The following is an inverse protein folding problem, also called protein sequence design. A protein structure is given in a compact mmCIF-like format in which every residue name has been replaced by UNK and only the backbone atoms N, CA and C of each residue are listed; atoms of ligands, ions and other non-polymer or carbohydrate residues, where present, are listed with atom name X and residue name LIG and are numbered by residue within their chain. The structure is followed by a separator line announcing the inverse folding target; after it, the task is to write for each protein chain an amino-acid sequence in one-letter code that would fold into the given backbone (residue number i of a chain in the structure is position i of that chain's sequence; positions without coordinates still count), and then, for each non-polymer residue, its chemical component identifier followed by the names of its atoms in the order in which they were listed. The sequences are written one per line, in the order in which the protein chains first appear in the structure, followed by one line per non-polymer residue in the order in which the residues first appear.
data_IF_697324284240
#
_entry.id   IF_697324284240
#
_cell.length_a   1.000
_cell.length_b   1.000
_cell.length_c   1.000
_cell.angle_alpha   90.00
_cell.angle_beta   90.00
_cell.angle_gamma   90.00
#
_symmetry.space_group_name_H-M   'P 1'
#
loop_
_entity.id
_entity.type
_entity.pdbx_description
1 polymer ?
#
# COMPACT_ATOMS: atom_id res chain seq x y z
N UNK A 1 -19.46 16.15 1.14
CA UNK A 1 -19.68 15.38 2.40
C UNK A 1 -20.16 16.12 3.41
N UNK A 2 -21.27 15.94 4.04
CA UNK A 2 -22.37 16.42 5.01
C UNK A 2 -21.52 16.30 6.28
N UNK A 3 -20.59 17.27 6.48
CA UNK A 3 -20.11 17.20 7.75
C UNK A 3 -20.93 16.89 8.91
N UNK A 4 -22.19 17.55 9.35
CA UNK A 4 -22.89 17.62 10.41
C UNK A 4 -23.50 15.62 10.36
N UNK A 5 -23.25 14.97 9.50
CA UNK A 5 -23.66 13.83 9.77
C UNK A 5 -22.11 12.68 10.47
N UNK A 6 -21.65 13.42 10.23
CA UNK A 6 -19.97 13.07 11.20
C UNK A 6 -20.21 12.70 12.77
N UNK A 7 -21.42 13.58 13.44
CA UNK A 7 -21.55 13.82 14.50
C UNK A 7 -22.28 12.59 15.07
N UNK A 8 -23.58 12.18 14.26
CA UNK A 8 -24.02 10.86 14.53
C UNK A 8 -23.72 9.53 13.78
N UNK A 9 -22.85 9.59 13.27
CA UNK A 9 -22.02 7.79 12.59
C UNK A 9 -21.21 7.27 13.71
N UNK A 10 -21.14 6.28 13.76
CA UNK A 10 -20.57 5.64 15.23
C UNK A 10 -18.87 5.80 14.37
N UNK A 11 -19.10 5.01 13.21
CA UNK A 11 -18.27 4.68 12.68
C UNK A 11 -17.53 5.52 12.13
N UNK A 12 -18.11 6.86 11.46
CA UNK A 12 -17.44 8.16 10.80
C UNK A 12 -16.61 8.81 11.79
N UNK A 13 -17.19 8.68 13.10
CA UNK A 13 -16.53 9.30 14.45
C UNK A 13 -15.25 8.80 14.78
N UNK A 14 -15.27 7.66 14.73
CA UNK A 14 -14.04 6.06 15.34
C UNK A 14 -12.86 6.65 14.14
N UNK A 15 -12.62 6.72 12.98
CA UNK A 15 -11.80 6.72 11.77
C UNK A 15 -12.44 7.44 11.10
N UNK A 16 -11.67 9.03 11.44
CA UNK A 16 -12.17 10.42 10.76
C UNK A 16 -10.72 10.11 9.34
N UNK A 17 -11.33 10.81 8.46
CA UNK A 17 -10.44 11.15 7.23
C UNK A 17 -10.63 12.58 6.45
N UNK A 18 -9.66 13.49 7.11
CA UNK A 18 -10.16 14.77 6.61
C UNK A 18 -9.31 15.31 5.46
N UNK A 19 -9.94 14.63 3.96
CA UNK A 19 -9.46 14.96 2.87
C UNK A 19 -10.04 14.03 2.23
N UNK A 20 -10.34 14.44 0.82
CA UNK A 20 -10.51 13.25 -0.20
C UNK A 20 -9.20 12.43 -1.24
N UNK A 21 -9.51 11.35 -0.74
CA UNK A 21 -9.18 10.10 -1.41
C UNK A 21 -9.69 9.83 -3.25
N UNK A 22 -9.15 10.96 -3.98
CA UNK A 22 -9.32 9.63 -5.38
C UNK A 22 -8.97 8.23 -5.49
N UNK A 23 -10.12 8.24 -6.26
CA UNK A 23 -10.38 6.51 -6.79
C UNK A 23 -9.28 6.09 -7.97
N UNK A 24 -8.58 7.34 -8.42
CA UNK A 24 -7.99 7.45 -9.80
C UNK A 24 -6.77 6.70 -9.39
N UNK A 25 -5.69 6.10 -10.62
CA UNK A 25 -4.83 5.15 -10.48
C UNK A 25 -3.43 5.77 -10.00
N UNK A 26 -3.50 7.21 -9.17
CA UNK A 26 -2.51 7.91 -9.23
C UNK A 26 -2.82 8.27 -6.99
N UNK A 27 -3.33 7.78 -6.63
CA UNK A 27 -3.93 7.82 -5.13
C UNK A 27 -3.38 9.83 -4.35
N UNK A 28 -4.09 10.65 -5.54
CA UNK A 28 -4.31 12.08 -5.67
C UNK A 28 -5.08 12.14 -3.80
N UNK A 29 -4.13 12.63 -3.00
CA UNK A 29 -5.28 13.37 -2.12
C UNK A 29 -5.28 15.11 -2.15
N UNK A 30 -7.27 15.11 -2.17
CA UNK A 30 -7.46 16.57 -2.54
C UNK A 30 -7.69 17.21 -1.59
N UNK A 31 -7.23 18.36 -0.47
CA UNK A 31 -7.09 18.99 -0.14
C UNK A 31 -9.32 19.42 0.12
N UNK A 32 -9.06 19.72 1.40
CA UNK A 32 -10.58 20.34 1.86
C UNK A 32 -10.10 21.82 2.09
N UNK A 33 -10.89 22.54 1.54
CA UNK A 33 -11.35 23.97 1.37
C UNK A 33 -11.21 24.36 3.46
N UNK A 34 -9.90 25.19 3.39
CA UNK A 34 -10.41 26.14 4.73
C UNK A 34 -11.18 26.64 5.36
N UNK A 35 -12.26 26.44 4.53
CA UNK A 35 -13.64 27.26 5.49
C UNK A 35 -14.19 26.14 5.90
N UNK A 36 -13.84 24.43 5.43
CA UNK A 36 -14.89 23.34 5.71
C UNK A 36 -13.51 23.12 6.83
N UNK A 37 -12.03 23.21 7.26
CA UNK A 37 -11.78 22.86 7.79
C UNK A 37 -11.82 23.89 9.21
N UNK A 38 -11.72 25.01 9.33
CA UNK A 38 -12.05 25.89 10.30
C UNK A 38 -13.82 25.43 10.77
N UNK A 39 -14.81 25.18 10.02
CA UNK A 39 -15.94 24.66 10.86
C UNK A 39 -16.05 23.01 11.33
N UNK A 40 -14.99 22.25 10.62
CA UNK A 40 -15.02 21.11 11.60
C UNK A 40 -14.22 21.52 12.92
N UNK A 41 -13.24 21.97 12.96
CA UNK A 41 -12.31 22.54 14.16
C UNK A 41 -13.32 23.39 15.33
N UNK A 42 -13.98 24.48 14.49
CA UNK A 42 -14.76 25.11 15.49
C UNK A 42 -16.37 24.66 16.19
N UNK A 43 -17.12 23.85 15.22
CA UNK A 43 -18.07 22.76 15.61
C UNK A 43 -18.14 21.94 15.38
N UNK A 44 -17.32 21.14 15.06
CA UNK A 44 -17.62 19.49 15.24
C UNK A 44 -16.50 18.49 15.97
N UNK A 45 -15.87 19.10 15.87
CA UNK A 45 -14.39 18.27 16.61
C UNK A 45 -14.61 18.18 18.08
N UNK A 46 -14.85 19.97 19.03
CA UNK A 46 -15.12 19.76 20.31
C UNK A 46 -16.53 18.57 20.65
N UNK A 47 -17.37 18.25 19.56
CA UNK A 47 -18.13 17.82 19.96
C UNK A 47 -17.66 15.61 20.34
N UNK A 48 -16.53 16.00 19.22
CA UNK A 48 -16.38 14.20 18.47
C UNK A 48 -15.05 13.86 19.02
N UNK A 49 -14.21 14.77 19.29
CA UNK A 49 -13.01 14.39 19.91
C UNK A 49 -12.51 13.38 20.54
N UNK A 50 -13.45 12.84 21.83
CA UNK A 50 -13.21 11.80 22.71
C UNK A 50 -13.54 10.75 22.47
N UNK A 51 -14.34 10.47 20.72
CA UNK A 51 -14.30 9.17 19.86
C UNK A 51 -13.41 9.02 18.91
N UNK A 52 -13.09 9.90 18.72
CA UNK A 52 -11.90 9.53 17.69
C UNK A 52 -10.98 8.72 18.08
N UNK A 53 -10.86 7.76 16.98
CA UNK A 53 -9.60 6.66 17.50
C UNK A 53 -8.51 6.21 16.83
N UNK A 54 -8.75 6.97 15.44
CA UNK A 54 -7.84 7.35 14.00
C UNK A 54 -8.12 8.79 13.57
N UNK A 55 -7.42 9.00 13.33
CA UNK A 55 -6.92 10.62 12.46
C UNK A 55 -6.31 10.69 11.70
N UNK A 56 -6.86 10.49 10.01
CA UNK A 56 -5.82 11.14 9.09
C UNK A 56 -6.48 12.31 8.31
N UNK A 57 -5.27 13.11 8.51
CA UNK A 57 -5.07 14.78 8.65
C UNK A 57 -3.67 15.24 7.14
N UNK A 58 -4.29 16.42 6.41
CA UNK A 58 -3.38 16.91 5.58
C UNK A 58 -2.16 17.36 6.91
N UNK A 59 -0.31 17.59 6.41
CA UNK A 59 0.39 17.81 7.35
C UNK A 59 -0.54 20.13 6.96
N UNK A 60 -1.00 20.71 6.50
CA UNK A 60 -1.52 21.60 6.24
C UNK A 60 -1.88 21.82 7.52
N UNK A 61 -2.89 21.17 7.80
CA UNK A 61 -4.18 21.26 8.88
C UNK A 61 -3.59 21.01 9.73
N UNK A 62 -3.01 20.10 10.24
CA UNK A 62 -2.37 19.31 11.52
C UNK A 62 -1.96 20.26 12.43
N UNK A 63 -1.51 21.18 12.41
CA UNK A 63 -1.30 22.69 13.61
C UNK A 63 -2.65 22.50 14.33
N UNK A 64 -3.36 23.80 13.39
CA UNK A 64 -5.15 24.02 13.25
C UNK A 64 -6.01 22.61 14.23
N UNK A 65 -5.78 21.20 13.54
CA UNK A 65 -6.46 20.39 14.25
C UNK A 65 -5.79 19.74 15.66
N UNK A 66 -4.97 19.84 15.56
CA UNK A 66 -4.62 18.69 16.67
C UNK A 66 -3.80 19.85 17.90
N UNK A 67 -3.88 21.06 17.74
CA UNK A 67 -3.60 21.71 19.33
C UNK A 67 -5.05 22.59 19.29
N UNK A 68 -6.43 22.28 18.85
CA UNK A 68 -7.58 22.59 19.68
C UNK A 68 -8.14 21.92 20.47
N UNK A 69 -8.20 20.72 20.73
CA UNK A 69 -8.31 19.79 21.82
C UNK A 69 -7.44 18.47 22.16
N UNK A 70 -7.86 18.43 23.37
CA UNK A 70 -7.10 16.77 23.46
C UNK A 70 -7.53 15.38 22.85
N UNK A 71 -6.82 14.30 22.55
CA UNK A 71 -7.65 14.07 21.70
C UNK A 71 -7.68 11.91 22.62
N UNK A 72 -8.18 12.05 23.88
CA UNK A 72 -8.34 10.77 25.05
C UNK A 72 -7.72 8.97 24.24
N UNK A 73 -8.42 8.77 23.20
CA UNK A 73 -8.86 7.50 22.56
C UNK A 73 -8.27 7.70 21.23
N UNK A 74 -7.80 8.75 21.10
CA UNK A 74 -6.65 8.47 19.82
C UNK A 74 -5.25 7.28 19.83
N UNK A 75 -5.69 6.25 18.91
CA UNK A 75 -4.70 5.18 18.66
C UNK A 75 -3.52 5.29 17.42
N UNK A 76 -3.54 6.58 16.56
CA UNK A 76 -3.40 6.84 14.72
C UNK A 76 -3.25 7.90 14.33
N UNK A 77 -2.69 8.00 13.91
CA UNK A 77 -2.90 9.47 13.16
C UNK A 77 -2.15 9.07 11.82
N UNK A 78 -2.60 9.53 10.89
CA UNK A 78 -2.07 9.71 9.45
C UNK A 78 -1.95 11.25 8.66
N UNK A 79 -0.91 11.31 8.44
CA UNK A 79 -0.41 12.57 7.64
C UNK A 79 0.12 12.07 6.55
N UNK A 80 -0.65 13.31 5.85
CA UNK A 80 -0.68 13.47 4.58
C UNK A 80 -0.19 14.54 3.92
N UNK A 81 -0.01 14.79 2.34
CA UNK A 81 0.55 15.82 1.58
C UNK A 81 1.41 17.04 2.49
N UNK A 82 2.84 16.11 3.22
CA UNK A 82 3.86 16.65 3.86
C UNK A 82 4.09 17.58 2.79
N UNK A 83 3.90 18.97 2.73
CA UNK A 83 3.95 19.87 1.60
C UNK A 83 5.88 20.23 1.51
N UNK A 84 6.20 19.91 0.17
CA UNK A 84 8.00 20.13 -0.26
C UNK A 84 8.67 21.16 0.36
N UNK A 85 8.17 22.34 1.14
CA UNK A 85 9.24 23.75 1.95
C UNK A 85 8.96 22.56 3.89
N UNK A 86 7.93 22.51 4.11
CA UNK A 86 8.16 21.58 5.20
C UNK A 86 9.31 20.54 5.05
N UNK A 87 9.25 19.67 3.68
CA UNK A 87 9.44 18.39 3.72
C UNK A 87 11.11 18.90 3.36
N UNK A 88 11.41 20.21 2.64
CA UNK A 88 12.56 20.56 2.62
C UNK A 88 13.10 21.19 3.83
N UNK A 89 12.39 22.06 5.04
CA UNK A 89 12.70 22.49 6.19
C UNK A 89 13.69 21.48 7.15
N UNK A 90 12.49 20.06 6.87
CA UNK A 90 12.58 18.54 7.57
C UNK A 90 14.11 17.82 7.18
N UNK A 91 14.35 18.13 5.62
CA UNK A 91 15.66 17.71 5.06
C UNK A 91 16.78 18.20 5.25
N UNK A 92 16.56 19.55 4.59
CA UNK A 92 17.71 20.42 4.64
C UNK A 92 18.17 20.67 6.47
N UNK A 93 17.40 20.79 7.01
CA UNK A 93 17.77 21.11 8.72
C UNK A 93 18.26 19.47 9.00
N UNK A 94 18.64 18.41 8.41
CA UNK A 94 19.26 17.68 8.77
C UNK A 94 18.54 16.70 9.63
N UNK A 95 17.28 16.60 10.26
CA UNK A 95 16.66 16.07 11.03
C UNK A 95 15.45 15.49 10.49
N UNK A 96 15.01 14.41 9.50
CA UNK A 96 14.28 13.56 9.27
C UNK A 96 14.03 13.01 10.34
N UNK A 97 13.27 12.67 11.15
CA UNK A 97 12.51 12.19 12.63
C UNK A 97 13.09 10.73 11.51
N UNK A 98 13.62 10.13 13.08
CA UNK A 98 14.10 8.93 12.99
C UNK A 98 12.43 7.99 13.33
N UNK A 99 12.73 6.68 12.56
CA UNK A 99 11.72 5.43 13.66
C UNK A 99 11.54 5.76 15.31
N UNK A 100 12.63 6.02 15.66
CA UNK A 100 13.08 6.02 17.38
C UNK A 100 12.52 7.44 17.83
N UNK A 101 12.86 8.49 16.93
CA UNK A 101 12.09 9.68 17.84
C UNK A 101 10.76 10.14 17.78
N UNK A 102 10.13 9.11 16.26
CA UNK A 102 8.63 9.44 16.59
C UNK A 102 8.05 8.11 17.70
N UNK A 103 8.63 6.73 17.55
CA UNK A 103 7.87 6.07 18.58
C UNK A 103 8.42 6.90 19.73
N UNK A 104 9.50 7.57 20.33
CA UNK A 104 9.30 8.85 21.58
C UNK A 104 8.24 9.15 22.09
N UNK A 105 7.86 9.93 21.13
CA UNK A 105 6.48 10.60 21.69
C UNK A 105 5.09 10.13 22.09
N UNK A 106 5.74 8.72 21.77
CA UNK A 106 4.12 7.65 22.17
C UNK A 106 5.01 7.04 23.58
N UNK A 107 5.75 6.94 24.24
CA UNK A 107 6.33 6.46 25.08
C UNK A 107 5.48 6.27 26.91
N UNK A 108 4.51 7.92 26.46
CA UNK A 108 3.66 7.74 27.63
C UNK A 108 2.38 7.36 27.00
N UNK A 109 2.49 6.78 26.28
CA UNK A 109 1.14 6.14 25.52
C UNK A 109 0.77 4.76 26.20
N UNK A 110 -0.66 4.33 26.96
CA UNK A 110 -0.96 3.07 27.83
C UNK A 110 -0.40 2.25 27.10
N UNK A 111 -0.28 1.83 26.01
CA UNK A 111 -0.11 0.95 24.60
C UNK A 111 1.37 1.09 24.46
N UNK A 112 2.31 0.13 25.09
CA UNK A 112 3.94 0.34 25.51
C UNK A 112 4.02 -0.22 23.91
N UNK A 113 3.31 -0.66 23.31
CA UNK A 113 3.75 -1.67 22.00
C UNK A 113 3.51 -0.80 20.81
N UNK A 114 4.18 0.45 20.71
CA UNK A 114 4.02 1.19 19.25
C UNK A 114 5.01 0.98 18.41
N UNK A 115 4.95 0.19 17.14
CA UNK A 115 5.99 0.27 16.00
C UNK A 115 5.74 1.93 15.11
N UNK A 116 6.49 2.42 14.68
CA UNK A 116 6.46 3.34 13.62
C UNK A 116 7.40 2.76 12.58
N UNK A 117 6.69 3.44 11.25
CA UNK A 117 8.12 3.30 10.18
C UNK A 117 7.52 4.41 9.30
N UNK A 118 9.21 5.03 9.48
CA UNK A 118 8.73 6.45 8.99
C UNK A 118 9.66 6.16 7.26
N UNK A 119 9.16 6.40 6.30
CA UNK A 119 10.19 6.54 4.63
C UNK A 119 9.71 7.65 3.81
N UNK A 120 10.68 7.93 3.33
CA UNK A 120 11.03 9.46 2.79
C UNK A 120 11.12 8.68 0.92
N UNK A 121 11.05 9.40 0.30
CA UNK A 121 10.55 9.75 -1.00
C UNK A 121 11.04 10.19 -1.78
N UNK A 122 12.62 10.52 -2.10
CA UNK A 122 13.25 11.67 -2.32
C UNK A 122 12.47 12.11 -3.78
N UNK A 123 12.41 11.46 -4.96
CA UNK A 123 11.90 12.20 -6.15
C UNK A 123 11.10 12.32 -5.73
N UNK A 124 9.77 12.07 -5.40
CA UNK A 124 8.41 12.37 -5.18
C UNK A 124 8.55 13.48 -3.75
N UNK A 125 9.08 14.06 -3.69
CA UNK A 125 9.38 15.35 -2.68
C UNK A 125 8.37 14.74 -1.19
N UNK A 126 8.08 13.49 -0.95
CA UNK A 126 7.05 13.14 -0.13
C UNK A 126 8.18 11.91 1.23
N UNK A 127 7.12 12.48 2.33
CA UNK A 127 7.26 10.85 2.74
C UNK A 127 6.08 10.64 3.68
N UNK A 128 6.42 9.20 4.17
CA UNK A 128 5.35 9.16 4.92
C UNK A 128 5.59 8.14 5.93
N UNK A 129 5.10 8.60 7.89
CA UNK A 129 5.18 8.25 8.94
C UNK A 129 3.41 7.72 9.07
N UNK A 130 4.26 6.08 9.68
CA UNK A 130 2.89 5.01 10.28
C UNK A 130 3.20 4.71 11.38
N UNK A 131 2.41 5.17 11.91
CA UNK A 131 2.29 4.83 13.70
C UNK A 131 0.79 3.52 14.26
N UNK A 132 1.57 2.41 14.45
CA UNK A 132 0.65 0.98 14.68
C UNK A 132 0.68 0.80 16.32
N UNK A 133 -0.39 0.55 16.99
CA UNK A 133 -0.23 0.00 18.22
C UNK A 133 -0.74 -1.49 17.97
N UNK A 134 -0.03 -2.29 19.01
CA UNK A 134 -0.41 -3.76 18.95
C UNK A 134 -1.70 -3.80 19.98
N UNK A 135 -2.23 -4.90 19.98
CA UNK A 135 -2.21 -5.42 19.15
C UNK A 135 -2.74 -5.06 17.65
N UNK A 136 -2.03 -5.49 16.05
CA UNK A 136 -2.63 -4.34 14.93
C UNK A 136 -4.09 -5.33 14.75
N UNK A 137 -4.93 -3.91 14.95
CA UNK A 137 -6.82 -4.75 13.79
C UNK A 137 -6.64 -3.92 13.13
N UNK A 138 -5.99 -3.27 11.88
CA UNK A 138 -6.30 -3.00 10.73
C UNK A 138 -6.32 -3.87 9.78
N UNK A 139 -6.87 -4.17 8.77
CA UNK A 139 -7.58 -4.82 8.02
C UNK A 139 -6.41 -4.29 6.61
N UNK A 140 -5.75 -3.43 6.36
CA UNK A 140 -5.14 -2.74 5.22
C UNK A 140 -3.93 -2.52 5.75
N UNK A 141 -2.79 -2.32 4.79
CA UNK A 141 -1.66 -1.98 4.91
C UNK A 141 -0.69 -1.54 3.35
N UNK A 142 -1.20 -0.20 3.35
CA UNK A 142 -0.77 0.31 1.86
C UNK A 142 0.59 1.01 2.29
N UNK A 143 1.22 1.11 1.09
CA UNK A 143 2.29 1.68 0.47
C UNK A 143 3.62 1.24 1.35
N UNK A 144 4.15 -0.22 1.52
CA UNK A 144 4.89 -0.76 2.03
C UNK A 144 5.97 -1.12 1.11
N UNK A 145 7.50 -0.10 2.17
CA UNK A 145 8.78 0.28 0.83
C UNK A 145 9.63 -1.30 1.28
N UNK A 146 10.87 -1.19 0.76
CA UNK A 146 11.94 -2.29 0.98
C UNK A 146 12.26 -2.00 2.57
N UNK A 147 12.33 -1.18 3.33
CA UNK A 147 12.31 -0.82 4.44
C UNK A 147 12.01 -1.60 5.63
N UNK A 148 10.57 -2.48 4.78
CA UNK A 148 9.65 -2.96 5.82
C UNK A 148 10.03 -4.04 6.50
N UNK A 149 10.40 -4.50 7.78
CA UNK A 149 11.33 -4.93 8.22
C UNK A 149 10.58 -6.32 8.65
N UNK A 150 9.10 -6.43 8.00
CA UNK A 150 8.80 -8.14 8.04
C UNK A 150 7.89 -8.13 9.63
N UNK A 151 7.65 -9.43 10.04
CA UNK A 151 6.81 -8.94 11.43
C UNK A 151 5.02 -9.83 10.67
N UNK A 152 4.20 -10.24 12.21
CA UNK A 152 3.22 -10.88 11.39
C UNK A 152 1.74 -10.30 11.71
N UNK A 153 1.25 -9.60 10.30
CA UNK A 153 0.04 -9.23 10.71
C UNK A 153 -1.02 -10.13 10.34
N UNK A 154 -1.76 -10.42 11.37
CA UNK A 154 -2.94 -11.58 11.02
C UNK A 154 -4.43 -11.19 10.64
N UNK A 155 -4.49 -9.60 10.84
CA UNK A 155 -5.48 -9.19 10.67
C UNK A 155 -5.50 -8.44 9.24
N UNK A 156 -4.40 -7.79 8.47
CA UNK A 156 -3.89 -7.22 7.25
C UNK A 156 -4.45 -8.57 5.97
N UNK A 157 -5.49 -8.13 5.82
CA UNK A 157 -5.98 -9.12 3.92
C UNK A 157 -5.57 -7.89 2.90
N UNK A 158 -4.99 -6.41 3.15
CA UNK A 158 -4.90 -5.92 1.97
C UNK A 158 -3.78 -5.04 1.97
N UNK A 159 -2.80 -5.03 1.25
CA UNK A 159 -1.73 -4.71 1.23
C UNK A 159 -1.16 -3.76 -0.44
N UNK A 160 -0.64 -2.49 -0.33
CA UNK A 160 0.22 -2.05 -1.41
C UNK A 160 1.65 -1.54 -1.11
N UNK A 161 1.95 -2.02 -2.22
CA UNK A 161 3.57 -1.93 -2.35
C UNK A 161 3.69 -0.86 -3.18
N UNK A 162 4.86 0.30 -2.41
CA UNK A 162 5.80 1.37 -3.48
C UNK A 162 6.66 1.69 -2.63
N UNK A 163 7.56 1.48 -3.53
CA UNK A 163 9.05 2.25 -3.46
C UNK A 163 9.41 3.12 -5.02
N UNK A 164 10.39 3.97 -4.17
CA UNK A 164 11.49 5.16 -5.13
C UNK A 164 12.65 3.99 -5.68
N UNK A 165 13.15 2.70 -5.09
CA UNK A 165 13.99 1.61 -5.20
C UNK A 165 12.78 0.47 -6.16
N UNK A 166 13.89 -0.36 -6.18
CA UNK A 166 13.12 -1.94 -7.18
C UNK A 166 13.27 -2.97 -6.26
N UNK A 167 12.01 -3.63 -5.83
CA UNK A 167 11.56 -4.46 -5.18
C UNK A 167 12.56 -5.40 -5.73
N UNK A 168 12.90 -6.33 -4.71
CA UNK A 168 14.03 -7.54 -4.62
C UNK A 168 13.08 -9.27 -4.68
N UNK A 169 13.06 -9.60 -4.80
CA UNK A 169 12.15 -11.31 -4.89
C UNK A 169 12.04 -11.60 -3.37
N UNK A 170 13.31 -11.86 -2.66
CA UNK A 170 13.12 -11.81 -0.77
C UNK A 170 12.27 -10.95 -0.22
N UNK A 171 12.05 -9.29 -1.23
CA UNK A 171 11.22 -8.20 -0.63
C UNK A 171 9.66 -8.90 -0.49
N UNK A 172 9.35 -10.02 -1.81
CA UNK A 172 7.75 -10.30 -1.98
C UNK A 172 7.53 -11.61 -0.73
N UNK A 173 8.72 -12.93 -0.83
CA UNK A 173 8.90 -13.32 0.35
C UNK A 173 7.94 -13.05 1.76
N UNK A 174 9.08 -11.39 2.45
CA UNK A 174 9.50 -11.27 3.31
C UNK A 174 7.32 -11.11 3.28
N UNK A 175 7.08 -10.48 2.70
CA UNK A 175 5.66 -9.99 2.16
C UNK A 175 4.70 -10.91 2.20
N UNK A 176 4.89 -12.14 1.92
CA UNK A 176 4.22 -13.41 1.98
C UNK A 176 4.10 -14.02 2.98
N UNK A 177 5.54 -14.00 3.88
CA UNK A 177 5.59 -14.52 5.64
C UNK A 177 4.62 -13.30 5.93
N UNK A 178 4.60 -12.19 6.30
CA UNK A 178 4.11 -11.14 7.00
C UNK A 178 2.70 -10.92 7.12
N UNK A 179 2.33 -11.54 5.43
CA UNK A 179 0.41 -11.27 5.95
C UNK A 179 -0.17 -12.60 5.13
N UNK A 180 -0.12 -13.99 6.39
CA UNK A 180 -0.64 -14.93 5.94
C UNK A 180 -2.00 -15.16 5.20
N UNK A 181 -2.58 -14.05 5.41
CA UNK A 181 -4.28 -14.08 4.92
C UNK A 181 -4.40 -12.62 3.85
N UNK A 182 -3.19 -12.64 3.34
CA UNK A 182 -3.71 -11.38 2.31
C UNK A 182 -4.23 -11.93 1.32
N UNK A 183 -5.56 -11.16 0.88
CA UNK A 183 -6.51 -11.66 0.06
C UNK A 183 -5.96 -10.34 -1.11
N UNK A 184 -5.90 -9.06 -1.26
CA UNK A 184 -5.67 -8.17 -1.92
C UNK A 184 -4.07 -7.45 -1.94
N UNK A 185 -3.63 -8.09 -2.98
CA UNK A 185 -2.06 -7.17 -3.47
C UNK A 185 -2.21 -6.08 -4.57
N UNK A 186 -1.89 -4.72 -4.09
CA UNK A 186 -1.15 -4.06 -5.18
C UNK A 186 0.17 -3.55 -4.98
N UNK A 187 0.77 -3.62 -6.16
CA UNK A 187 1.98 -3.33 -6.64
C UNK A 187 2.21 -2.01 -7.31
N UNK A 188 3.13 -1.01 -7.05
CA UNK A 188 3.18 0.15 -7.90
C UNK A 188 5.00 0.59 -7.88
N UNK A 189 5.35 -0.12 -9.04
CA UNK A 189 6.72 0.14 -8.83
C UNK A 189 7.79 0.31 -10.68
N UNK A 190 8.21 1.52 -10.99
CA UNK A 190 8.20 1.13 -12.93
C UNK A 190 9.50 1.24 -12.38
N UNK A 191 10.49 0.97 -11.87
CA UNK A 191 11.52 0.73 -11.84
C UNK A 191 12.05 -0.79 -12.03
N UNK A 192 12.41 -1.50 -13.13
CA UNK A 192 13.05 -2.52 -13.57
C UNK A 192 13.57 -3.65 -12.03
N UNK A 193 13.55 -5.03 -11.65
CA UNK A 193 13.92 -5.52 -11.05
C UNK A 193 15.61 -5.64 -11.44
N UNK A 194 16.39 -5.82 -10.00
CA UNK A 194 17.67 -5.46 -10.38
C UNK A 194 18.18 -7.36 -10.49
N UNK A 195 17.45 -7.85 -9.24
CA UNK A 195 17.72 -9.31 -8.83
C UNK A 195 16.04 -10.25 -9.19
N UNK A 196 15.94 -10.96 -10.05
CA UNK A 196 14.68 -11.89 -11.07
C UNK A 196 14.55 -13.16 -9.54
N UNK A 197 15.77 -13.42 -9.03
CA UNK A 197 15.85 -14.78 -8.63
C UNK A 197 16.20 -14.69 -7.34
N UNK A 198 15.63 -15.41 -5.91
CA UNK A 198 16.28 -15.43 -4.73
C UNK A 198 17.68 -15.76 -4.98
N UNK A 199 18.96 -15.57 -4.05
CA UNK A 199 20.44 -16.11 -4.48
C UNK A 199 20.27 -16.10 -2.49
N UNK A 200 20.14 -17.89 -2.43
CA UNK A 200 20.33 -17.94 -0.83
C UNK A 200 21.54 -18.38 -1.01
N UNK A 201 22.31 -17.26 -0.09
CA UNK A 201 24.16 -17.37 -0.32
C UNK A 201 24.44 -19.07 0.41
N UNK A 202 25.29 -19.74 -0.97
CA UNK A 202 26.41 -20.34 -0.78
C UNK A 202 25.85 -21.59 -0.75
N UNK A 203 25.10 -21.84 -1.84
CA UNK A 203 24.55 -23.22 -2.02
C UNK A 203 23.96 -23.12 -3.82
N UNK A 204 24.84 -23.73 -4.27
CA UNK A 204 24.55 -23.76 -6.19
C UNK A 204 23.53 -24.71 -6.32
N UNK A 205 23.26 -25.48 -5.15
CA UNK A 205 22.31 -26.36 -5.76
C UNK A 205 20.61 -26.49 -4.95
N UNK A 206 20.23 -25.24 -4.15
CA UNK A 206 18.77 -24.97 -4.13
C UNK A 206 17.61 -24.52 -5.00
N UNK A 207 17.07 -25.09 -5.59
CA UNK A 207 15.62 -25.03 -6.12
C UNK A 207 15.71 -23.94 -5.44
N UNK A 208 15.09 -22.48 -6.69
CA UNK A 208 14.69 -21.44 -6.25
C UNK A 208 13.14 -21.42 -5.65
N UNK A 209 13.55 -20.43 -4.25
CA UNK A 209 11.93 -21.05 -3.48
C UNK A 209 11.24 -20.00 -3.75
N UNK A 210 10.15 -20.81 -4.19
CA UNK A 210 8.96 -20.16 -4.83
C UNK A 210 7.96 -19.83 -4.04
N UNK A 211 7.37 -18.04 -4.32
CA UNK A 211 6.43 -17.34 -3.04
C UNK A 211 5.08 -18.07 -3.63
N UNK A 212 4.95 -18.47 -2.50
CA UNK A 212 2.80 -18.79 -2.60
C UNK A 212 2.37 -17.72 -1.06
N UNK A 213 0.90 -17.52 -2.29
CA UNK A 213 0.40 -16.56 -1.81
C UNK A 213 -1.40 -17.54 -1.82
N UNK A 214 -1.31 -18.08 -0.50
CA UNK A 214 -2.64 -19.29 -0.06
C UNK A 214 -3.81 -18.42 0.09
N UNK A 215 -4.10 -17.07 -0.20
CA UNK A 215 -5.47 -16.45 0.02
C UNK A 215 -5.55 -15.37 -0.77
N UNK A 216 -4.75 -15.32 -1.54
CA UNK A 216 -4.81 -13.85 -2.68
C UNK A 216 -5.55 -14.17 -3.87
N UNK A 217 -6.60 -13.44 -3.94
CA UNK A 217 -7.52 -13.20 -5.03
C UNK A 217 -7.78 -12.03 -6.04
N UNK A 218 -7.12 -10.99 -5.64
CA UNK A 218 -7.46 -9.94 -5.97
C UNK A 218 -5.71 -9.35 -6.54
N UNK A 219 -5.59 -9.22 -7.62
CA UNK A 219 -3.67 -9.06 -7.80
C UNK A 219 -3.84 -7.64 -8.69
N UNK A 220 -3.96 -6.47 -8.24
CA UNK A 220 -2.86 -5.15 -8.84
C UNK A 220 -1.99 -4.32 -9.45
N UNK A 221 -1.42 -5.02 -11.01
CA UNK A 221 -0.19 -4.62 -11.23
C UNK A 221 -0.20 -3.50 -12.08
N UNK A 222 -0.54 -2.41 -11.77
CA UNK A 222 -0.63 -0.82 -12.27
C UNK A 222 0.54 -0.33 -12.28
N UNK A 223 0.48 0.80 -13.23
CA UNK A 223 2.18 1.12 -13.21
C UNK A 223 3.42 0.45 -12.89
N UNK A 224 3.48 -0.37 -13.24
CA UNK A 224 4.62 -1.38 -12.70
C UNK A 224 5.82 -1.46 -14.15
N UNK A 225 6.70 -1.90 -13.71
CA UNK A 225 7.71 -2.08 -14.53
C UNK A 225 7.47 -4.01 -15.47
N UNK A 226 7.29 -4.33 -16.08
CA UNK A 226 7.04 -6.07 -16.34
C UNK A 226 7.61 -7.02 -15.85
N UNK A 227 8.75 -7.05 -15.28
CA UNK A 227 9.41 -7.81 -14.41
C UNK A 227 8.37 -7.84 -13.04
N UNK A 228 7.82 -7.25 -12.65
CA UNK A 228 7.04 -7.57 -11.47
C UNK A 228 5.33 -8.36 -12.32
N UNK A 229 5.22 -7.79 -13.39
CA UNK A 229 4.22 -9.30 -13.80
C UNK A 229 4.89 -10.58 -14.33
N UNK A 230 6.30 -10.42 -14.61
CA UNK A 230 6.89 -11.69 -14.21
C UNK A 230 6.91 -12.42 -13.36
N UNK A 231 7.10 -11.43 -12.61
CA UNK A 231 7.33 -12.19 -10.34
C UNK A 231 6.25 -12.82 -10.34
N UNK A 232 4.90 -12.43 -10.65
CA UNK A 232 4.08 -13.10 -10.20
C UNK A 232 3.12 -14.24 -11.46
N UNK A 233 3.33 -13.91 -12.57
CA UNK A 233 3.02 -14.91 -13.51
C UNK A 233 3.84 -15.90 -13.77
N UNK A 234 5.25 -15.73 -13.31
CA UNK A 234 6.53 -17.19 -13.43
C UNK A 234 6.11 -18.25 -12.82
N UNK A 235 5.77 -19.22 -13.23
CA UNK A 235 5.33 -20.19 -11.98
C UNK A 235 7.00 -21.24 -11.32
N UNK A 236 8.14 -20.64 -11.67
CA UNK A 236 8.81 -20.97 -11.16
C UNK A 236 9.41 -19.74 -10.17
N UNK A 237 8.42 -18.47 -9.77
CA UNK A 237 9.24 -17.69 -8.77
C UNK A 237 7.59 -17.55 -8.16
N UNK A 238 6.83 -17.41 -8.39
CA UNK A 238 5.18 -17.55 -7.77
C UNK A 238 4.33 -18.47 -8.13
N UNK A 239 3.85 -18.98 -6.64
CA UNK A 239 2.69 -19.94 -6.73
C UNK A 239 1.07 -19.27 -6.35
N UNK A 240 0.26 -18.75 -7.15
CA UNK A 240 -1.19 -18.36 -7.36
C UNK A 240 -1.69 -19.38 -7.19
N UNK A 241 -3.15 -19.04 -6.36
CA UNK A 241 -4.41 -19.89 -6.16
C UNK A 241 -5.12 -20.19 -7.89
N UNK A 242 -6.08 -20.66 -7.74
CA UNK A 242 -7.31 -20.55 -8.98
C UNK A 242 -8.14 -19.22 -8.28
N UNK A 243 -8.96 -19.20 -9.33
CA UNK A 243 -9.98 -17.34 -9.20
C UNK A 243 -9.40 -15.88 -9.09
N UNK A 244 -8.13 -15.87 -9.40
CA UNK A 244 -7.69 -14.26 -9.43
C UNK A 244 -8.36 -13.75 -10.05
N UNK A 245 -8.22 -12.68 -9.46
CA UNK A 245 -8.76 -11.41 -10.08
C UNK A 245 -7.13 -10.39 -10.68
N UNK A 246 -6.95 -10.45 -11.72
CA UNK A 246 -5.83 -9.50 -12.23
C UNK A 246 -6.13 -8.13 -12.67
N UNK A 247 -5.58 -7.04 -12.20
CA UNK A 247 -5.65 -5.93 -12.80
C UNK A 247 -4.55 -5.60 -13.61
N UNK A 248 -3.62 -5.44 -14.58
CA UNK A 248 -2.55 -5.61 -14.96
C UNK A 248 -2.32 -4.57 -16.78
N UNK A 249 -1.30 -3.28 -17.10
CA UNK A 249 -1.21 -3.18 -18.33
C UNK A 249 -1.12 -3.47 -19.21
N UNK A 250 -2.03 -3.92 -20.33
CA UNK A 250 -1.53 -4.88 -21.36
C UNK A 250 -0.23 -4.99 -22.11
N UNK A 251 0.85 -3.73 -22.14
CA UNK A 251 1.90 -3.34 -23.09
C UNK A 251 2.42 -4.20 -21.25
N UNK A 252 2.49 -3.76 -20.75
CA UNK A 252 3.49 -4.83 -19.85
C UNK A 252 3.37 -6.32 -19.75
N UNK A 253 1.81 -7.17 -19.74
CA UNK A 253 1.96 -8.06 -19.81
C UNK A 253 2.32 -8.94 -20.92
N UNK A 254 2.10 -8.04 -22.12
CA UNK A 254 2.75 -8.84 -23.79
C UNK A 254 3.99 -8.69 -23.50
N UNK A 255 4.57 -7.71 -22.84
CA UNK A 255 6.85 -7.24 -22.74
C UNK A 255 6.70 -8.72 -21.73
N UNK A 256 5.88 -8.80 -20.55
CA UNK A 256 6.31 -10.23 -19.78
C UNK A 256 5.78 -11.60 -20.21
N UNK A 257 5.13 -11.89 -21.19
CA UNK A 257 4.70 -13.12 -21.67
C UNK A 257 5.24 -13.39 -22.89
N UNK A 258 6.72 -12.66 -23.50
CA UNK A 258 7.22 -12.31 -24.38
C UNK A 258 6.37 -12.32 -25.72
N UNK A 259 5.47 -11.29 -26.10
CA UNK A 259 4.02 -11.39 -26.60
C UNK A 259 3.15 -13.16 -26.64
N UNK A 260 2.73 -13.10 -25.27
CA UNK A 260 2.24 -14.56 -25.79
C UNK A 260 3.03 -15.99 -26.02
N UNK A 261 4.18 -15.56 -26.04
CA UNK A 261 5.00 -16.87 -26.60
C UNK A 261 6.05 -17.85 -25.23
N UNK A 262 6.00 -17.07 -23.99
CA UNK A 262 6.29 -18.10 -23.11
C UNK A 262 5.26 -19.20 -22.32
N UNK A 263 5.54 -20.00 -22.95
CA UNK A 263 4.35 -21.24 -22.48
C UNK A 263 4.13 -22.00 -20.78
N UNK A 264 5.65 -21.61 -20.62
CA UNK A 264 5.61 -22.05 -19.00
C UNK A 264 4.41 -20.85 -18.33
N UNK A 265 4.40 -19.92 -18.71
CA UNK A 265 3.96 -18.60 -18.12
C UNK A 265 2.44 -18.56 -18.15
N UNK A 266 1.68 -19.84 -19.02
CA UNK A 266 0.61 -20.16 -19.26
C UNK A 266 -0.03 -20.83 -17.68
N UNK A 267 0.62 -21.54 -17.04
CA UNK A 267 0.21 -22.19 -15.56
C UNK A 267 -0.48 -21.19 -14.83
N UNK A 268 -0.01 -20.36 -14.47
CA UNK A 268 -0.14 -19.34 -13.93
C UNK A 268 -1.57 -18.26 -14.52
N UNK A 269 -1.10 -18.11 -15.40
CA UNK A 269 -2.13 -17.33 -16.10
C UNK A 269 -3.10 -17.92 -16.42
N UNK A 270 -3.50 -19.09 -16.46
CA UNK A 270 -4.56 -20.43 -16.47
C UNK A 270 -5.61 -20.20 -15.24
N UNK A 271 -4.99 -19.24 -13.95
CA UNK A 271 -5.56 -19.91 -12.68
C UNK A 271 -6.09 -18.26 -12.38
N UNK A 272 -6.40 -17.36 -13.57
CA UNK A 272 -7.00 -15.90 -13.66
C UNK A 272 -8.33 -15.99 -14.32
N UNK A 273 -9.54 -15.77 -13.59
CA UNK A 273 -10.98 -15.69 -14.03
C UNK A 273 -10.78 -14.54 -13.79
N UNK A 274 -10.91 -13.73 -13.54
CA UNK A 274 -11.07 -11.84 -13.96
C UNK A 274 -9.76 -11.34 -14.46
N UNK A 275 -9.84 -10.75 -15.39
CA UNK A 275 -8.77 -9.87 -16.15
C UNK A 275 -9.02 -8.24 -16.95
N UNK A 276 -8.99 -7.34 -15.92
CA UNK A 276 -8.97 -6.52 -16.58
C UNK A 276 -7.86 -5.86 -16.55
N UNK A 277 -7.55 -4.92 -18.57
CA UNK A 277 -6.40 -4.49 -19.06
C UNK A 277 -7.18 -3.12 -19.10
N UNK A 278 -5.49 -2.30 -18.94
CA UNK A 278 -5.31 -0.64 -19.19
C UNK A 278 -4.63 -0.64 -20.21
N UNK A 279 -5.21 0.38 -21.30
CA UNK A 279 -4.19 0.42 -22.09
C UNK A 279 -5.46 0.30 -23.53
N UNK A 280 -5.05 0.87 -24.64
CA UNK A 280 -5.92 0.48 -26.03
C UNK A 280 -5.24 -0.88 -26.72
N UNK A 281 -5.98 -1.75 -26.62
CA UNK A 281 -5.72 -2.93 -27.14
C UNK A 281 -6.05 -3.09 -28.94
N UNK A 282 -5.42 -4.33 -29.47
CA UNK A 282 -5.30 -5.07 -30.29
C UNK A 282 -4.62 -6.73 -29.35
N UNK A 283 -5.76 -7.05 -29.37
CA UNK A 283 -6.16 -8.84 -28.17
C UNK A 283 -5.46 -9.58 -29.07
N UNK A 284 -3.72 -9.98 -29.00
CA UNK A 284 -3.31 -11.18 -29.77
C UNK A 284 -4.32 -12.46 -29.71
N UNK A 285 -4.30 -12.85 -31.08
CA UNK A 285 -4.71 -14.61 -30.80
C UNK A 285 -4.35 -14.88 -30.06
N UNK A 286 -3.37 -15.20 -29.82
CA UNK A 286 -2.57 -16.36 -28.57
C UNK A 286 -3.53 -16.22 -27.10
N UNK A 287 -3.62 -15.24 -26.84
CA UNK A 287 -4.12 -14.16 -25.28
C UNK A 287 -5.50 -15.28 -24.99
N UNK A 288 -6.01 -16.07 -25.65
CA UNK A 288 -7.47 -16.94 -25.13
C UNK A 288 -6.85 -18.42 -24.35
N UNK A 289 -5.81 -18.68 -25.40
CA UNK A 289 -4.88 -19.73 -24.84
C UNK A 289 -3.52 -19.40 -23.10
N UNK A 290 -3.36 -18.07 -22.92
CA UNK A 290 -3.03 -18.09 -21.39
C UNK A 290 -4.08 -17.89 -20.35
N UNK A 291 -5.41 -17.18 -21.23
CA UNK A 291 -6.58 -16.88 -20.08
C UNK A 291 -8.12 -17.87 -20.00
N UNK A 292 -7.51 -18.92 -20.70
CA UNK A 292 -8.59 -19.54 -21.08
C UNK A 292 -10.14 -19.78 -20.05
N UNK A 293 -10.03 -18.92 -18.85
CA UNK A 293 -11.15 -18.77 -17.75
C UNK A 293 -11.98 -17.84 -17.61
N UNK A 294 -11.02 -16.57 -18.08
CA UNK A 294 -11.85 -15.09 -18.37
C UNK A 294 -12.51 -15.50 -19.39
N UNK A 295 -14.07 -14.24 -18.71
CA UNK A 295 -14.96 -14.31 -19.69
C UNK A 295 -15.03 -13.17 -20.25
N UNK A 296 -15.24 -12.87 -21.51
CA UNK A 296 -14.59 -12.18 -22.35
C UNK A 296 -16.12 -11.06 -22.36
N UNK A 297 -15.52 -10.17 -21.41
CA UNK A 297 -16.56 -9.00 -21.42
C UNK A 297 -16.08 -7.93 -22.82
#
# INVERSE_FOLDING_TARGET
MRLNKIIYDQTLTTSLTLFRWSSDVYDVIYSLNDTIIDRFCLEILLKIHYKIKWLNIESLSMERILRIVDYPNLYGLGLYNINEETFKRLFIATYLPSNEEIQQTFINFMNNKVITCVDYFPKQYSGQCRIYSYPYTMNYYRKITNKFPGGLFKYVCEVSLFDESPFKHEFFLRIAQSFPFLKALSVNNRIPQKYKQCRTSNDDNQDPLIIKYFHLIDLTLLCVHADYVEQFLDPTKTSILNNISLYVDYYRLRKATHNFKRNDMRINCSKVTNLRLFGSFQISKHFKAYFPNVKHQ
#
